data_IF_873174739634
#
_entry.id   IF_873174739634
#
_cell.length_a   1.000
_cell.length_b   1.000
_cell.length_c   1.000
_cell.angle_alpha   90.00
_cell.angle_beta   90.00
_cell.angle_gamma   90.00
#
_symmetry.space_group_name_H-M   'P 1'
#
loop_
_entity.id
_entity.type
_entity.pdbx_description
1 polymer ?
#
# COMPACT_ATOMS: atom_id res chain seq x y z
N UNK A 1 -1.23 -15.04 7.60
CA UNK A 1 0.39 -15.44 7.45
C UNK A 1 1.34 -13.87 7.67
N UNK A 2 2.38 -13.96 8.61
CA UNK A 2 3.27 -13.50 8.90
C UNK A 2 4.30 -12.91 8.05
N UNK A 3 4.85 -12.42 8.07
CA UNK A 3 5.69 -11.80 6.97
C UNK A 3 6.91 -11.37 7.73
N UNK A 4 8.30 -11.84 7.48
CA UNK A 4 9.67 -11.38 7.62
C UNK A 4 9.90 -10.62 6.84
N UNK A 5 10.24 -9.57 6.44
CA UNK A 5 11.05 -8.94 5.40
C UNK A 5 12.69 -8.76 5.49
N UNK A 6 13.06 -9.06 6.51
CA UNK A 6 14.64 -9.20 6.77
C UNK A 6 14.71 -10.72 6.17
N UNK A 7 13.97 -11.92 6.65
CA UNK A 7 14.17 -12.94 6.18
C UNK A 7 13.89 -12.89 4.11
N UNK A 8 12.98 -12.30 4.16
CA UNK A 8 12.48 -12.61 2.68
C UNK A 8 13.73 -11.55 1.79
N UNK A 9 14.38 -10.46 2.19
CA UNK A 9 15.31 -9.97 2.01
C UNK A 9 16.72 -10.70 1.58
N UNK A 10 17.05 -12.05 2.93
CA UNK A 10 17.95 -12.33 2.76
C UNK A 10 18.01 -13.77 1.76
N UNK A 11 17.05 -14.23 1.27
CA UNK A 11 16.49 -14.93 0.77
C UNK A 11 16.97 -14.44 -0.99
N UNK A 12 15.73 -13.61 -1.17
CA UNK A 12 15.75 -13.04 -2.44
C UNK A 12 16.58 -12.08 -3.16
N UNK A 13 17.49 -11.35 -2.03
CA UNK A 13 18.58 -10.39 -2.14
C UNK A 13 17.84 -9.41 -3.49
N UNK A 14 19.11 -9.27 -4.96
CA UNK A 14 18.32 -8.52 -5.20
C UNK A 14 17.15 -8.46 -6.32
N UNK A 15 16.54 -9.60 -6.01
CA UNK A 15 15.41 -9.77 -6.98
C UNK A 15 14.59 -9.42 -6.30
N UNK A 16 14.28 -8.62 -5.15
CA UNK A 16 13.23 -7.88 -4.49
C UNK A 16 13.92 -6.20 -4.39
N UNK A 17 12.86 -5.35 -4.30
CA UNK A 17 13.37 -3.87 -4.74
C UNK A 17 12.84 -3.93 -3.14
N UNK A 18 13.75 -2.61 -2.44
CA UNK A 18 13.65 -2.50 -0.76
C UNK A 18 13.25 -0.92 -1.07
N UNK A 19 12.42 -1.09 -0.45
CA UNK A 19 11.28 0.77 -0.53
C UNK A 19 12.13 1.79 0.47
N UNK A 20 12.54 3.07 0.37
CA UNK A 20 13.34 3.58 1.61
C UNK A 20 12.43 3.61 2.50
N UNK A 21 12.97 3.81 3.94
CA UNK A 21 12.09 3.97 5.51
C UNK A 21 11.45 5.30 5.56
N UNK A 22 10.70 5.72 4.65
CA UNK A 22 10.24 6.82 5.24
C UNK A 22 8.37 6.16 5.50
N UNK A 23 7.86 5.30 5.98
CA UNK A 23 6.38 4.82 6.69
C UNK A 23 6.50 4.55 7.90
N UNK A 24 5.26 4.65 8.40
CA UNK A 24 5.14 3.82 9.58
C UNK A 24 4.31 3.42 9.97
N UNK A 25 4.17 2.10 10.45
CA UNK A 25 2.74 1.36 10.52
C UNK A 25 1.61 1.90 11.46
N UNK A 26 1.18 2.07 11.14
CA UNK A 26 -0.74 2.96 11.83
C UNK A 26 -1.81 1.76 11.80
N UNK A 27 -1.45 0.59 10.96
CA UNK A 27 -2.65 -0.58 11.03
C UNK A 27 -2.55 -0.98 12.93
N UNK A 28 -3.69 -2.44 12.59
CA UNK A 28 -4.02 -3.02 13.73
C UNK A 28 -2.84 -4.65 13.44
N UNK A 29 -2.38 -4.68 12.04
CA UNK A 29 -1.28 -5.96 11.56
C UNK A 29 0.22 -5.40 11.67
N UNK A 30 0.95 -6.42 12.50
CA UNK A 30 2.62 -5.76 12.13
C UNK A 30 3.13 -6.72 10.78
N UNK A 31 2.26 -7.07 10.18
CA UNK A 31 2.85 -7.86 8.84
C UNK A 31 1.20 -7.74 7.55
N UNK A 32 2.25 -7.75 6.25
CA UNK A 32 0.67 -7.87 5.34
C UNK A 32 1.68 -7.77 4.07
N UNK A 33 0.79 -8.47 3.01
CA UNK A 33 1.52 -8.65 1.63
C UNK A 33 0.45 -9.11 0.76
N UNK A 34 0.77 -8.79 -0.41
CA UNK A 34 -0.38 -9.03 -1.46
C UNK A 34 -0.13 -8.45 -2.71
N UNK A 35 -0.60 -8.66 -4.01
CA UNK A 35 -0.60 -8.11 -5.42
C UNK A 35 -0.92 -6.88 -5.10
N UNK A 36 -0.42 -5.74 -5.49
CA UNK A 36 -0.69 -4.41 -5.50
C UNK A 36 -1.40 -4.09 -6.48
N UNK A 37 -2.18 -2.71 -5.83
CA UNK A 37 -3.32 -1.83 -6.78
C UNK A 37 -2.65 -0.52 -6.69
N UNK A 38 -2.51 0.17 -7.67
CA UNK A 38 -1.60 1.55 -7.33
C UNK A 38 -2.71 2.57 -7.78
N UNK A 39 -2.21 3.45 -6.93
CA UNK A 39 -3.69 5.12 -7.18
C UNK A 39 -2.83 6.23 -7.05
N UNK A 40 -2.68 7.31 -7.79
CA UNK A 40 -2.25 8.48 -7.92
C UNK A 40 -3.00 9.29 -7.63
N UNK A 41 -2.95 10.15 -6.49
CA UNK A 41 -3.98 11.27 -6.24
C UNK A 41 -3.59 12.52 -5.30
N UNK A 42 -3.55 13.57 -5.36
CA UNK A 42 -3.13 14.39 -4.47
C UNK A 42 -4.24 14.87 -3.66
N UNK A 43 -4.18 15.05 -2.22
CA UNK A 43 -5.27 15.83 -1.38
C UNK A 43 -6.80 14.86 -1.43
N UNK A 44 -7.25 13.99 -2.59
CA UNK A 44 -8.35 13.60 -2.70
C UNK A 44 -8.62 12.19 -2.39
N UNK A 45 -9.33 11.80 -1.75
CA UNK A 45 -9.56 10.35 -1.71
C UNK A 45 -10.95 9.75 -1.90
N UNK A 46 -11.45 10.82 -2.75
CA UNK A 46 -12.72 9.92 -3.00
C UNK A 46 -12.16 8.80 -4.41
N UNK A 47 -11.70 8.64 -4.86
CA UNK A 47 -11.44 7.15 -5.78
C UNK A 47 -10.26 6.28 -4.93
N UNK A 48 -10.51 6.40 -3.98
CA UNK A 48 -9.87 5.38 -2.82
C UNK A 48 -11.38 4.54 -1.84
N UNK A 49 -12.43 5.49 -2.09
CA UNK A 49 -13.21 4.52 -1.74
C UNK A 49 -13.89 4.02 -2.62
N UNK A 50 -13.88 3.94 -4.25
CA UNK A 50 -14.32 3.54 -4.97
C UNK A 50 -13.75 2.00 -5.31
N UNK A 51 -12.73 2.10 -4.98
CA UNK A 51 -11.53 0.77 -5.19
C UNK A 51 -11.96 -0.16 -3.78
N UNK A 52 -11.94 0.52 -2.52
CA UNK A 52 -12.18 -0.63 -1.06
C UNK A 52 -13.43 -0.96 -1.40
N UNK A 53 -14.34 -0.46 -1.83
CA UNK A 53 -15.78 -1.07 -2.32
C UNK A 53 -15.29 -2.30 -2.84
N UNK A 54 -14.62 -2.74 -3.45
CA UNK A 54 -14.01 -3.69 -4.38
C UNK A 54 -13.94 -4.78 -3.67
N UNK A 55 -13.69 -6.05 -4.18
CA UNK A 55 -13.07 -7.16 -2.96
C UNK A 55 -11.44 -6.93 -2.73
N UNK A 56 -11.15 -7.09 -2.13
CA UNK A 56 -9.73 -6.32 -1.84
C UNK A 56 -9.09 -8.20 -1.35
N UNK A 57 -9.36 -8.99 -1.40
CA UNK A 57 -8.68 -10.64 -0.89
C UNK A 57 -7.70 -10.66 -1.71
N UNK A 58 -6.42 -10.73 -0.56
CA UNK A 58 -5.09 -10.76 -1.17
C UNK A 58 -4.15 -9.60 -2.23
N UNK A 59 -4.78 -8.57 -1.50
CA UNK A 59 -4.38 -7.01 -1.98
C UNK A 59 -3.84 -6.09 -1.59
N UNK A 60 -3.02 -5.24 -1.68
CA UNK A 60 -2.43 -4.14 -1.08
C UNK A 60 -2.93 -3.05 -1.70
N UNK A 61 -3.36 -1.89 -1.13
CA UNK A 61 -3.47 -0.82 -1.97
C UNK A 61 -2.20 0.34 -1.60
N UNK A 62 -1.79 0.29 -2.82
CA UNK A 62 -0.64 1.47 -3.27
C UNK A 62 -0.69 3.02 -3.24
N UNK A 63 -1.08 3.51 -2.39
CA UNK A 63 -1.23 5.32 -2.62
C UNK A 63 -0.36 6.30 -3.07
N UNK A 64 -0.42 6.35 -3.94
CA UNK A 64 0.87 7.76 -4.27
C UNK A 64 -0.45 9.05 -3.83
N UNK A 65 -0.04 9.75 -2.48
CA UNK A 65 -0.68 10.75 -2.60
C UNK A 65 0.32 12.38 -2.79
N UNK A 66 1.36 12.04 -3.44
CA UNK A 66 2.64 13.14 -3.57
C UNK A 66 3.09 13.46 -2.44
N UNK A 67 3.15 12.71 -1.07
CA UNK A 67 3.58 12.85 -0.61
C UNK A 67 3.39 14.06 0.88
N UNK A 68 2.24 14.37 0.30
CA UNK A 68 1.53 15.75 1.23
C UNK A 68 1.29 15.24 2.43
N UNK A 69 1.79 15.63 3.77
CA UNK A 69 1.66 16.16 4.98
C UNK A 69 0.26 16.83 5.53
N UNK A 70 -0.30 17.47 4.28
CA UNK A 70 -1.19 18.27 4.80
C UNK A 70 -2.60 17.75 4.64
N UNK A 71 -3.05 17.11 4.50
CA UNK A 71 -3.95 16.25 4.03
C UNK A 71 -3.90 14.32 4.22
N UNK A 72 -4.75 14.32 5.26
CA UNK A 72 -5.03 12.35 5.08
C UNK A 72 -5.77 12.43 4.03
N UNK A 73 -5.47 11.08 3.09
CA UNK A 73 -5.94 10.23 1.89
C UNK A 73 -7.17 9.39 2.81
N UNK A 74 -6.64 8.97 4.62
CA UNK A 74 -6.88 7.72 5.16
C UNK A 74 -7.70 7.96 6.61
N UNK A 75 -9.26 7.69 6.68
CA UNK A 75 -9.43 7.90 8.02
C UNK A 75 -9.74 6.84 8.20
N UNK A 76 -10.66 7.10 9.61
CA UNK A 76 -10.98 5.64 9.84
C UNK A 76 -12.65 4.81 9.70
N UNK A 77 -13.00 5.65 8.74
CA UNK A 77 -14.20 5.08 8.00
C UNK A 77 -13.49 4.20 6.23
N UNK A 78 -12.81 4.62 6.00
CA UNK A 78 -11.98 4.36 5.09
C UNK A 78 -11.23 3.02 5.71
N UNK A 79 -10.24 3.33 6.77
CA UNK A 79 -10.46 2.01 7.12
C UNK A 79 -10.92 0.94 7.37
N UNK A 80 -11.77 1.23 7.91
CA UNK A 80 -12.76 0.13 8.12
C UNK A 80 -13.59 -0.81 6.87
N UNK A 81 -13.69 0.44 6.50
CA UNK A 81 -14.06 -0.15 4.67
C UNK A 81 -12.95 -0.96 3.95
N UNK A 82 -11.42 -0.91 4.22
CA UNK A 82 -10.79 -1.63 3.98
C UNK A 82 -10.60 -3.17 4.46
N UNK A 83 -11.31 -2.64 5.87
CA UNK A 83 -11.09 -4.15 6.65
C UNK A 83 -12.23 -4.78 6.30
N UNK A 84 -13.36 -4.67 6.39
CA UNK A 84 -14.78 -4.86 5.73
C UNK A 84 -14.47 -5.99 4.59
N UNK A 85 -13.88 -5.16 3.65
CA UNK A 85 -13.54 -5.51 1.67
C UNK A 85 -12.26 -7.34 1.98
N UNK A 86 -11.89 -7.15 3.34
CA UNK A 86 -10.69 -8.71 3.20
C UNK A 86 -9.35 -8.77 2.66
N UNK A 87 -9.00 -7.29 2.50
CA UNK A 87 -7.65 -7.12 2.80
C UNK A 87 -6.41 -5.86 2.51
N UNK A 88 -7.09 -5.08 2.20
CA UNK A 88 -6.36 -3.97 1.72
C UNK A 88 -5.70 -2.90 2.64
N UNK A 89 -4.39 -3.05 2.62
CA UNK A 89 -3.63 -2.41 3.56
C UNK A 89 -3.39 -0.99 2.75
N UNK A 90 -3.06 -0.03 3.86
CA UNK A 90 -3.43 1.58 3.65
C UNK A 90 -1.92 2.07 4.65
N UNK A 91 -1.56 3.33 3.90
CA UNK A 91 -0.68 4.18 4.57
C UNK A 91 -1.63 5.34 4.80
N UNK A 92 -1.48 6.18 5.87
CA UNK A 92 -2.10 6.93 6.48
C UNK A 92 -1.52 8.18 6.68
N UNK A 93 -2.10 9.12 6.81
CA UNK A 93 -1.65 11.16 7.10
C UNK A 93 -3.14 11.52 7.83
N UNK A 94 -2.90 12.49 8.78
CA UNK A 94 -4.36 13.09 9.59
C UNK A 94 -4.57 14.64 9.84
N UNK A 95 -4.92 14.76 8.51
CA UNK A 95 -6.41 15.42 7.95
C UNK A 95 -7.05 15.91 6.89
N UNK A 96 -8.43 15.16 7.10
CA UNK A 96 -9.40 15.05 6.11
C UNK A 96 -9.17 15.63 4.36
N UNK A 97 -8.76 14.76 3.66
CA UNK A 97 -8.16 15.16 2.03
C UNK A 97 -10.24 15.57 1.43
N UNK A 98 -10.90 16.06 0.29
CA UNK A 98 -11.38 15.85 -0.37
C UNK A 98 -11.71 14.80 -0.92
N UNK A 99 -13.20 14.68 -1.56
CA UNK A 99 -13.71 13.02 -2.06
C UNK A 99 -14.31 13.69 -3.17
N UNK A 100 -13.47 14.16 -4.12
CA UNK A 100 -13.99 14.69 -5.59
C UNK A 100 -14.18 13.53 -6.49
N UNK A 101 -13.15 12.40 -6.11
CA UNK A 101 -12.68 11.04 -7.21
C UNK A 101 -11.23 11.69 -7.80
N UNK A 102 -10.60 12.55 -7.83
CA UNK A 102 -9.85 12.76 -8.85
C UNK A 102 -8.33 12.40 -8.39
N UNK A 103 -8.06 11.60 -9.52
CA UNK A 103 -6.63 10.72 -9.36
C UNK A 103 -7.09 9.89 -10.55
N UNK A 104 -5.31 8.95 -11.04
CA UNK A 104 -5.57 7.73 -11.72
C UNK A 104 -5.58 6.46 -10.93
N UNK A 105 -6.34 5.07 -11.17
CA UNK A 105 -6.12 4.05 -10.97
C UNK A 105 -5.28 3.03 -11.67
N UNK A 106 -4.65 2.30 -11.01
CA UNK A 106 -3.75 0.97 -12.23
C UNK A 106 -2.89 1.53 -12.83
N UNK A 107 -1.92 2.82 -12.34
CA UNK A 107 -0.92 3.48 -12.94
C UNK A 107 0.15 3.27 -12.59
N UNK A 108 1.44 3.58 -13.04
CA UNK A 108 2.32 3.43 -12.47
C UNK A 108 2.93 4.84 -11.77
N UNK A 109 3.50 4.04 -10.36
CA UNK A 109 3.34 5.34 -8.98
C UNK A 109 5.01 5.05 -8.92
N UNK A 110 5.52 6.42 -8.35
CA UNK A 110 7.23 6.10 -7.90
C UNK A 110 7.58 6.99 -6.78
N UNK A 111 7.61 6.06 -5.58
CA UNK A 111 8.17 6.79 -4.29
C UNK A 111 9.41 5.77 -3.45
N UNK A 112 9.93 6.51 -2.50
CA UNK A 112 10.75 5.91 -1.77
C UNK A 112 11.63 4.84 -2.43
N UNK A 113 12.38 6.05 -3.59
CA UNK A 113 13.14 5.24 -4.46
C UNK A 113 13.14 3.68 -5.23
N UNK A 114 11.20 3.30 -4.86
CA UNK A 114 10.79 2.17 -5.81
C UNK A 114 9.74 2.99 -6.64
N UNK A 115 9.54 2.01 -7.94
CA UNK A 115 8.47 2.23 -8.73
C UNK A 115 7.54 1.09 -8.25
N UNK A 116 6.36 1.35 -8.54
CA UNK A 116 5.17 -0.21 -8.35
C UNK A 116 4.07 0.10 -9.52
N UNK A 117 4.37 -0.88 -10.00
CA UNK A 117 3.07 -1.43 -10.84
C UNK A 117 2.68 -2.11 -10.40
N UNK A 118 1.05 -2.00 -11.03
CA UNK A 118 -0.33 -2.65 -10.54
C UNK A 118 -0.20 -4.31 -11.25
N UNK A 119 -0.46 -4.88 -10.31
CA UNK A 119 0.15 -6.53 -10.24
C UNK A 119 1.57 -6.98 -9.57
N UNK A 120 2.17 -6.32 -9.88
CA UNK A 120 3.47 -6.17 -8.49
C UNK A 120 3.15 -6.99 -7.00
N UNK A 121 4.16 -7.54 -6.60
CA UNK A 121 3.77 -8.05 -5.08
C UNK A 121 4.89 -7.59 -4.04
N UNK A 122 3.67 -6.45 -2.66
CA UNK A 122 4.06 -6.16 -1.89
C UNK A 122 4.49 -6.80 -0.71
N UNK A 123 5.52 -6.43 -0.22
CA UNK A 123 5.49 -7.82 1.41
C UNK A 123 5.80 -6.56 2.59
N UNK A 124 5.14 -6.63 3.75
CA UNK A 124 5.33 -5.42 4.41
C UNK A 124 5.52 -5.52 5.97
N UNK A 125 6.44 -5.27 7.00
CA UNK A 125 6.23 -5.66 8.48
C UNK A 125 7.07 -4.37 9.17
N UNK A 126 7.43 -4.59 10.58
CA UNK A 126 7.76 -3.36 10.73
C UNK A 126 9.01 -2.89 10.94
N UNK A 127 9.92 -3.52 10.14
CA UNK A 127 11.68 -3.62 9.56
C UNK A 127 11.53 -2.52 8.32
N UNK A 128 9.79 -3.05 7.39
CA UNK A 128 10.53 -2.20 5.93
C UNK A 128 8.96 -2.90 5.23
N UNK A 129 9.33 -2.25 3.78
CA UNK A 129 8.48 -2.79 2.73
C UNK A 129 9.38 -3.27 1.88
N UNK A 130 9.06 -3.93 0.78
CA UNK A 130 9.46 -4.88 -0.03
C UNK A 130 8.34 -5.08 -1.08
N UNK A 131 9.26 -4.85 -2.58
CA UNK A 131 8.64 -5.19 -3.63
C UNK A 131 9.28 -6.50 -4.47
N UNK A 132 8.68 -7.07 -5.23
CA UNK A 132 8.51 -7.93 -6.05
C UNK A 132 8.00 -7.68 -7.63
N UNK A 133 8.34 -8.49 -8.96
CA UNK A 133 7.20 -8.85 -9.88
C UNK A 133 6.48 -9.94 -9.58
N UNK A 134 7.15 -11.00 -9.24
CA UNK A 134 5.88 -12.12 -9.12
C UNK A 134 5.98 -12.17 -7.60
N UNK A 135 4.63 -13.46 -7.29
CA UNK A 135 4.48 -13.22 -5.68
C UNK A 135 6.09 -14.51 -5.02
N UNK A 136 5.76 -14.05 -3.93
CA UNK A 136 6.86 -14.64 -3.43
C UNK A 136 6.64 -16.33 -2.58
N UNK A 137 7.69 -17.10 -2.66
CA UNK A 137 7.09 -18.48 -1.98
C UNK A 137 7.23 -18.15 -0.53
N UNK A 138 5.77 -18.39 0.31
CA UNK A 138 6.20 -17.99 1.17
C UNK A 138 5.67 -18.91 2.00
N UNK A 139 6.13 -20.03 2.90
CA UNK A 139 5.29 -20.69 3.86
C UNK A 139 4.71 -20.37 5.21
#
# INVERSE_FOLDING_TARGET
MKYDTSELCDIYQEDVNVVEPLFSNFGGRASFGGQIITVKCFEDNGLLYDLLEQNGRGRVLVVDGGGSVRRALVDAELARLAVKMNGKAMAAIPVGAAGEGIGESDVRVNFGGVTFFSGDHLYADNTGIILSEDPLDIE
#
